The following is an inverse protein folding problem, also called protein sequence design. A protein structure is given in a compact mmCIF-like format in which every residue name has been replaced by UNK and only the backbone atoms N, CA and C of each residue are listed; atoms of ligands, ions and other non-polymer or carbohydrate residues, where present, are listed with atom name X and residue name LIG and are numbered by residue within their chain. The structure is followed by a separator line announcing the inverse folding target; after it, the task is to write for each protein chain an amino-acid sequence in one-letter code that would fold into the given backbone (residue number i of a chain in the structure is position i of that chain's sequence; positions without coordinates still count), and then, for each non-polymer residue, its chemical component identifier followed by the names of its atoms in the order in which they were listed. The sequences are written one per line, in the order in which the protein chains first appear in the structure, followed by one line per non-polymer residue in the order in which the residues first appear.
data_IF_589893906707
#
_entry.id   IF_589893906707
#
_cell.length_a   1.000
_cell.length_b   1.000
_cell.length_c   1.000
_cell.angle_alpha   90.00
_cell.angle_beta   90.00
_cell.angle_gamma   90.00
#
_symmetry.space_group_name_H-M   'P 1'
#
loop_
_entity.id
_entity.type
_entity.pdbx_description
1 polymer ?
#
# COMPACT_ATOMS: atom_id res chain seq x y z
N UNK A 1 -14.98 48.27 3.32
CA UNK A 1 -14.54 47.42 3.60
C UNK A 1 -15.26 46.27 4.65
N UNK A 2 -15.64 44.71 4.09
CA UNK A 2 -16.04 44.01 5.15
C UNK A 2 -15.45 44.05 6.24
N UNK A 3 -16.33 43.66 7.37
CA UNK A 3 -16.03 43.35 8.89
C UNK A 3 -14.74 42.13 8.93
N UNK A 4 -14.33 41.35 7.78
CA UNK A 4 -13.73 40.51 7.63
C UNK A 4 -11.80 40.68 7.32
N UNK A 5 -11.62 42.11 7.54
CA UNK A 5 -10.74 42.53 6.82
C UNK A 5 -10.12 42.86 8.13
N UNK A 6 -10.42 42.92 9.60
CA UNK A 6 -9.88 43.47 10.70
C UNK A 6 -9.17 42.05 11.39
N UNK A 7 -7.80 42.67 10.99
CA UNK A 7 -7.08 41.42 11.76
C UNK A 7 -6.13 40.38 10.84
N UNK A 8 -6.73 40.15 9.78
CA UNK A 8 -6.13 39.18 8.70
C UNK A 8 -5.45 39.81 7.81
N UNK A 9 -4.14 39.62 7.46
CA UNK A 9 -3.37 39.97 6.42
C UNK A 9 -3.91 39.46 5.36
N UNK A 10 -3.72 40.94 4.37
CA UNK A 10 -4.44 41.61 3.41
C UNK A 10 -3.69 40.30 2.18
N UNK A 11 -4.00 39.56 1.37
CA UNK A 11 -3.24 38.52 0.77
C UNK A 11 -3.01 39.49 -0.90
N UNK A 12 -1.96 39.89 -0.87
CA UNK A 12 -1.89 40.37 -1.72
C UNK A 12 -0.68 39.76 -3.04
N UNK A 13 -0.43 38.40 -2.99
CA UNK A 13 0.49 37.80 -3.62
C UNK A 13 0.23 37.01 -5.00
N UNK A 14 0.58 37.45 -5.99
CA UNK A 14 0.22 36.78 -6.76
C UNK A 14 0.28 35.46 -7.20
N UNK A 15 -0.59 34.56 -7.66
CA UNK A 15 -0.58 33.03 -7.64
C UNK A 15 0.66 32.98 -8.33
N UNK A 16 1.64 31.77 -7.96
CA UNK A 16 2.38 31.22 -8.48
C UNK A 16 2.32 30.09 -9.64
N UNK A 17 2.99 30.22 -10.67
CA UNK A 17 2.72 29.01 -11.38
C UNK A 17 1.65 27.62 -11.52
N UNK A 18 1.17 27.62 -11.73
CA UNK A 18 -0.05 27.03 -11.79
C UNK A 18 0.41 25.26 -11.88
N UNK A 19 1.51 25.08 -12.80
CA UNK A 19 2.09 23.91 -12.99
C UNK A 19 3.39 23.90 -12.26
N UNK A 20 3.85 24.70 -10.94
CA UNK A 20 4.95 24.31 -10.36
C UNK A 20 4.20 23.93 -8.70
N UNK A 21 2.57 24.53 -8.81
CA UNK A 21 2.52 24.35 -6.86
C UNK A 21 2.58 22.60 -6.69
N UNK A 22 2.42 21.63 -7.47
CA UNK A 22 2.37 20.65 -6.86
C UNK A 22 3.47 19.74 -6.22
N UNK A 23 4.75 20.37 -7.53
CA UNK A 23 6.25 20.05 -6.80
C UNK A 23 6.78 21.16 -5.48
N UNK A 24 6.20 22.01 -5.00
CA UNK A 24 6.22 22.61 -4.08
C UNK A 24 5.72 22.08 -2.67
N UNK A 25 4.59 21.70 -3.08
CA UNK A 25 3.77 21.23 -2.12
C UNK A 25 4.10 19.54 -1.71
N UNK A 26 4.74 19.09 -2.91
CA UNK A 26 5.21 17.60 -2.30
C UNK A 26 6.42 17.73 -1.88
N UNK A 27 7.40 18.87 -2.49
CA UNK A 27 8.97 18.62 -1.65
C UNK A 27 8.92 19.09 -0.46
N UNK A 28 8.05 20.43 -0.07
CA UNK A 28 7.71 20.56 1.47
C UNK A 28 7.28 19.40 2.15
N UNK A 29 6.12 18.94 1.87
CA UNK A 29 5.56 18.00 2.61
C UNK A 29 6.79 16.79 2.86
N UNK A 30 7.41 15.98 2.11
CA UNK A 30 8.63 15.45 1.81
C UNK A 30 10.03 15.76 2.73
N UNK A 31 9.82 16.82 2.54
CA UNK A 31 11.25 17.93 3.73
C UNK A 31 10.26 17.57 4.92
N UNK A 32 9.47 17.79 5.39
CA UNK A 32 8.70 18.03 6.77
C UNK A 32 8.74 16.04 7.24
N UNK A 33 8.61 15.54 6.70
CA UNK A 33 7.77 13.85 6.39
C UNK A 33 9.72 13.39 6.93
N UNK A 34 11.07 14.07 6.29
CA UNK A 34 11.95 13.60 6.55
C UNK A 34 12.95 14.10 8.08
N UNK A 35 12.31 15.08 8.63
CA UNK A 35 12.58 15.85 10.52
C UNK A 35 11.51 14.47 11.11
N UNK A 36 10.82 13.81 10.73
CA UNK A 36 9.76 13.23 11.84
C UNK A 36 10.30 11.87 12.02
N UNK A 37 10.70 11.46 12.95
CA UNK A 37 11.37 9.89 13.59
C UNK A 37 10.07 9.22 13.53
N UNK A 38 8.79 9.77 13.85
CA UNK A 38 7.61 8.65 13.62
C UNK A 38 6.85 8.23 12.47
N UNK A 39 7.06 9.40 11.60
CA UNK A 39 6.97 9.30 10.36
C UNK A 39 8.02 8.40 9.55
N UNK A 40 9.12 8.58 9.81
CA UNK A 40 9.73 7.43 9.42
C UNK A 40 9.58 6.27 9.50
N UNK A 41 9.57 6.15 11.06
CA UNK A 41 9.06 4.61 11.36
C UNK A 41 7.75 4.11 10.51
N UNK A 42 6.74 5.06 10.88
CA UNK A 42 5.31 4.62 10.29
C UNK A 42 5.77 3.77 8.36
N UNK A 43 6.71 4.88 7.65
CA UNK A 43 6.90 4.74 6.23
C UNK A 43 7.77 3.19 6.44
N UNK A 44 8.71 2.94 7.37
CA UNK A 44 9.52 1.68 7.21
C UNK A 44 8.36 0.58 7.89
N UNK A 45 7.64 0.46 8.83
CA UNK A 45 6.52 -0.40 8.88
C UNK A 45 5.76 -0.57 7.77
N UNK A 46 5.45 0.47 7.14
CA UNK A 46 4.24 0.24 5.43
C UNK A 46 5.36 -1.34 4.83
N UNK A 47 6.50 -0.79 5.01
CA UNK A 47 7.54 -1.70 3.93
C UNK A 47 6.80 -3.58 4.08
N UNK A 48 6.76 -3.93 5.92
CA UNK A 48 6.89 -5.01 6.69
C UNK A 48 5.63 -5.81 6.00
N UNK A 49 4.04 -5.25 5.49
CA UNK A 49 2.70 -5.70 5.31
C UNK A 49 3.52 -6.92 3.43
N UNK A 50 4.59 -6.17 2.57
CA UNK A 50 4.71 -6.63 1.52
C UNK A 50 5.75 -8.21 1.61
N UNK A 51 6.33 -8.24 2.67
CA UNK A 51 6.87 -9.71 2.96
C UNK A 51 6.18 -10.69 3.84
N UNK A 52 5.05 -10.12 4.57
CA UNK A 52 3.87 -11.00 5.02
C UNK A 52 3.11 -11.94 3.64
N UNK A 53 3.19 -10.93 2.37
CA UNK A 53 2.46 -11.27 1.30
C UNK A 53 3.66 -12.24 -0.07
N UNK A 54 4.87 -11.82 0.69
CA UNK A 54 5.60 -12.64 -0.54
C UNK A 54 5.27 -14.36 0.06
N UNK A 55 5.20 -14.76 0.98
CA UNK A 55 5.16 -15.81 2.06
C UNK A 55 3.78 -16.97 1.04
N UNK A 56 2.77 -16.64 0.62
CA UNK A 56 1.97 -17.13 0.10
C UNK A 56 2.61 -17.45 -1.68
N UNK A 57 2.78 -16.00 -2.37
CA UNK A 57 3.48 -16.65 -3.68
C UNK A 57 4.86 -17.46 -3.19
N UNK A 58 5.46 -17.39 -2.48
CA UNK A 58 6.59 -18.84 -2.03
C UNK A 58 6.18 -20.01 -2.13
N UNK A 59 5.05 -20.02 -1.32
CA UNK A 59 4.60 -21.33 -0.96
C UNK A 59 3.64 -21.47 -2.49
N UNK A 60 2.95 -21.10 -3.42
CA UNK A 60 2.23 -21.10 -4.32
C UNK A 60 3.52 -21.53 -5.21
N UNK A 61 4.33 -21.02 -5.77
CA UNK A 61 5.63 -21.71 -6.59
C UNK A 61 6.01 -22.72 -6.06
N UNK A 62 6.67 -23.23 -5.32
CA UNK A 62 6.95 -23.93 -4.41
C UNK A 62 6.18 -25.21 -5.29
N UNK A 63 4.87 -24.89 -4.58
CA UNK A 63 3.45 -26.43 -4.53
C UNK A 63 3.85 -26.54 -6.40
N UNK A 64 3.86 -25.45 -7.06
CA UNK A 64 3.61 -25.62 -8.24
C UNK A 64 5.25 -26.06 -8.77
N UNK A 65 6.13 -26.49 -8.81
CA UNK A 65 7.10 -26.72 -8.46
C UNK A 65 7.30 -28.11 -8.89
N UNK A 66 7.65 -28.79 -7.31
CA UNK A 66 7.10 -30.00 -7.21
C UNK A 66 5.94 -30.11 -6.16
N UNK A 67 5.23 -31.18 -6.57
CA UNK A 67 3.72 -31.27 -5.78
C UNK A 67 3.79 -32.19 -5.31
N UNK A 68 4.32 -33.86 -5.56
CA UNK A 68 4.81 -34.63 -5.05
C UNK A 68 5.39 -34.53 -3.51
N UNK A 69 6.44 -33.56 -3.75
CA UNK A 69 7.02 -33.24 -1.94
C UNK A 69 6.25 -32.16 -1.06
N UNK A 70 5.23 -31.03 -1.87
CA UNK A 70 5.09 -30.06 -1.31
C UNK A 70 3.87 -30.22 -0.58
N UNK A 71 3.86 -31.44 -0.15
CA UNK A 71 1.86 -31.75 0.71
C UNK A 71 1.86 -31.00 2.26
N UNK A 72 3.07 -30.40 2.59
CA UNK A 72 2.46 -29.65 3.64
C UNK A 72 2.39 -27.96 3.14
N UNK A 73 3.57 -27.51 1.83
CA UNK A 73 3.21 -26.83 1.93
C UNK A 73 1.60 -25.94 1.17
N UNK A 74 1.25 -27.14 0.40
CA UNK A 74 -0.17 -26.54 0.13
C UNK A 74 -1.10 -26.62 0.99
N UNK A 75 -1.25 -27.63 2.18
CA UNK A 75 -1.68 -27.55 3.14
C UNK A 75 -1.71 -25.82 3.68
N UNK A 76 -0.49 -25.65 3.92
CA UNK A 76 0.22 -24.32 4.82
C UNK A 76 -0.93 -23.12 3.62
N UNK A 77 -0.75 -23.17 2.11
CA UNK A 77 -1.49 -22.51 1.55
C UNK A 77 -2.99 -22.39 1.30
N UNK A 78 -3.02 -23.59 1.56
CA UNK A 78 -4.81 -23.88 1.66
C UNK A 78 -5.55 -22.84 2.89
N UNK A 79 -4.76 -23.21 3.99
CA UNK A 79 -5.28 -22.37 5.02
C UNK A 79 -5.08 -20.91 5.26
N UNK A 80 -4.11 -20.60 4.50
CA UNK A 80 -3.97 -19.12 3.77
C UNK A 80 -5.30 -18.77 2.93
N UNK A 81 -5.37 -19.21 2.40
CA UNK A 81 -6.20 -18.77 1.01
C UNK A 81 -7.37 -19.19 1.25
N UNK A 82 -8.17 -20.42 2.15
CA UNK A 82 -9.63 -20.25 3.06
C UNK A 82 -10.56 -19.71 3.08
N UNK A 83 -11.33 -19.71 2.82
CA UNK A 83 -12.86 -18.89 2.16
C UNK A 83 -12.64 -17.73 1.65
N UNK A 84 -11.18 -17.54 0.54
CA UNK A 84 -11.38 -16.51 -0.65
C UNK A 84 -11.91 -17.44 -1.65
N UNK A 85 -12.95 -16.50 -2.58
CA UNK A 85 -12.93 -17.53 -4.25
C UNK A 85 -11.68 -17.88 -4.49
N UNK A 86 -10.43 -17.91 -4.34
CA UNK A 86 -9.30 -18.17 -5.38
C UNK A 86 -8.81 -20.13 -4.45
N UNK A 87 -9.30 -20.41 -3.44
CA UNK A 87 -9.12 -21.49 -3.05
C UNK A 87 -9.09 -22.61 -4.17
N UNK A 88 -10.25 -22.85 -4.57
CA UNK A 88 -10.48 -23.82 -5.47
C UNK A 88 -9.74 -23.83 -6.12
N UNK A 89 -9.73 -22.98 -7.20
CA UNK A 89 -8.94 -22.68 -7.95
C UNK A 89 -7.06 -22.68 -8.20
N UNK A 90 -6.59 -22.60 -7.08
CA UNK A 90 -5.13 -22.75 -6.75
C UNK A 90 -5.34 -24.02 -6.42
N UNK A 91 -5.82 -24.71 -5.32
CA UNK A 91 -5.80 -26.17 -5.12
C UNK A 91 -6.27 -27.46 -6.45
N UNK A 92 -6.85 -27.03 -7.69
CA UNK A 92 -7.20 -27.85 -8.96
C UNK A 92 -6.06 -27.57 -9.51
N UNK A 93 -5.84 -26.36 -9.70
CA UNK A 93 -4.51 -26.04 -10.64
C UNK A 93 -3.46 -27.12 -9.99
N UNK A 94 -2.33 -27.61 -8.53
CA UNK A 94 -1.98 -27.49 -8.36
C UNK A 94 -1.90 -29.16 -8.59
N UNK A 95 -2.95 -29.82 -8.14
CA UNK A 95 -3.64 -30.72 -8.15
C UNK A 95 -3.59 -32.07 -9.26
N UNK A 96 -3.73 -30.76 -10.37
CA UNK A 96 -4.14 -31.30 -11.96
C UNK A 96 -2.33 -31.45 -12.65
N UNK A 97 -1.97 -30.34 -11.68
CA UNK A 97 -0.52 -30.23 -12.70
C UNK A 97 -0.10 -30.06 -13.83
N UNK A 98 -1.36 -29.40 -14.25
CA UNK A 98 -1.92 -28.74 -15.69
C UNK A 98 -0.97 -27.18 -16.09
N UNK A 99 -0.15 -27.14 -16.93
CA UNK A 99 0.59 -25.89 -16.63
C UNK A 99 0.01 -24.49 -17.36
N UNK A 100 -1.31 -24.81 -18.21
CA UNK A 100 -2.10 -23.52 -18.33
C UNK A 100 -3.17 -23.31 -17.23
N UNK A 101 -3.49 -24.21 -16.18
CA UNK A 101 -4.10 -24.19 -15.29
C UNK A 101 -3.35 -23.45 -14.49
N UNK A 102 -2.47 -23.83 -13.90
CA UNK A 102 -1.17 -23.31 -12.91
C UNK A 102 -1.15 -21.76 -13.62
N UNK A 103 -0.42 -21.26 -14.53
CA UNK A 103 -0.37 -20.20 -15.38
C UNK A 103 -1.50 -19.53 -14.89
N UNK A 104 -2.67 -19.65 -14.81
CA UNK A 104 -4.18 -18.51 -15.04
C UNK A 104 -4.12 -18.77 -13.13
N UNK A 105 -3.80 -19.93 -12.52
CA UNK A 105 -4.06 -19.86 -11.00
C UNK A 105 -2.88 -18.96 -10.26
N UNK A 106 -2.17 -18.93 -11.18
CA UNK A 106 -0.63 -17.94 -10.91
C UNK A 106 -0.92 -16.30 -11.00
N UNK A 107 -1.20 -15.90 -12.18
CA UNK A 107 -2.31 -14.45 -12.39
C UNK A 107 -3.04 -14.13 -11.18
N UNK A 108 -4.31 -15.32 -10.77
CA UNK A 108 -5.34 -14.80 -10.16
C UNK A 108 -4.85 -14.42 -8.75
N UNK A 109 -3.72 -15.74 -7.87
CA UNK A 109 -3.07 -15.51 -6.89
C UNK A 109 -2.29 -14.22 -7.04
N UNK A 110 -1.42 -13.60 -7.86
CA UNK A 110 -0.76 -12.51 -7.94
C UNK A 110 -1.72 -11.11 -7.63
N UNK A 111 -3.02 -11.05 -8.46
CA UNK A 111 -3.69 -10.05 -8.16
C UNK A 111 -4.35 -10.20 -7.27
N UNK A 112 -4.88 -11.19 -6.81
CA UNK A 112 -5.21 -11.62 -5.21
C UNK A 112 -4.58 -10.74 -3.99
N UNK A 113 -3.17 -10.93 -4.05
CA UNK A 113 -2.21 -10.78 -3.06
C UNK A 113 -1.95 -9.02 -2.96
N UNK A 114 -1.87 -8.93 -4.70
CA UNK A 114 -1.74 -7.38 -4.85
C UNK A 114 -3.23 -6.45 -4.42
N UNK A 115 -3.81 -6.79 -4.16
CA UNK A 115 -5.37 -6.28 -4.19
C UNK A 115 -5.39 -6.15 -2.41
N UNK A 116 -5.25 -7.41 -1.81
CA UNK A 116 -5.46 -7.69 -0.36
C UNK A 116 -4.14 -6.14 0.13
N UNK A 117 -2.99 -6.76 -0.40
CA UNK A 117 -1.80 -5.76 0.38
C UNK A 117 -2.47 -4.36 -0.10
N UNK A 118 -2.55 -3.60 -0.70
CA UNK A 118 -3.33 -2.45 -1.47
C UNK A 118 -4.74 -1.83 -0.26
N UNK A 119 -5.56 -2.94 -0.47
CA UNK A 119 -6.81 -2.56 0.13
C UNK A 119 -6.50 -2.57 1.71
N UNK A 120 -5.91 -3.16 2.53
CA UNK A 120 -5.85 -3.75 4.11
C UNK A 120 -4.71 -2.99 4.51
N UNK A 121 -3.42 -3.22 4.59
CA UNK A 121 -2.60 -2.63 5.12
C UNK A 121 -2.26 -1.22 4.57
N UNK A 122 -1.81 -1.07 3.04
CA UNK A 122 -1.58 0.16 2.46
C UNK A 122 -2.78 1.41 2.78
N UNK A 123 -3.95 1.29 2.64
CA UNK A 123 -5.22 1.99 2.68
C UNK A 123 -5.25 2.19 4.56
N UNK A 124 -4.36 1.63 5.19
CA UNK A 124 -4.40 1.65 7.08
C UNK A 124 -3.14 2.80 7.00
N UNK A 125 -2.31 2.36 6.87
CA UNK A 125 -1.35 3.02 6.64
C UNK A 125 -0.70 4.46 6.13
N UNK A 126 -1.14 4.29 4.59
CA UNK A 126 -1.92 5.95 4.27
C UNK A 126 -2.74 6.67 5.28
N UNK A 127 -4.00 6.44 5.18
CA UNK A 127 -4.71 7.26 6.60
C UNK A 127 -3.55 7.54 7.68
N UNK A 128 -3.09 6.49 8.43
CA UNK A 128 -1.84 7.06 9.38
C UNK A 128 -1.19 8.02 8.79
N UNK A 129 -0.58 8.12 7.91
CA UNK A 129 0.38 8.61 7.72
C UNK A 129 0.16 9.60 6.94
N UNK A 130 -1.34 10.04 6.75
CA UNK A 130 -2.26 11.69 6.34
C UNK A 130 -2.56 12.11 7.44
N UNK A 131 -3.15 11.66 8.54
CA UNK A 131 -3.02 11.94 9.65
C UNK A 131 -1.78 12.53 10.95
N UNK A 132 -0.69 11.96 10.70
CA UNK A 132 0.29 12.79 11.18
C UNK A 132 0.66 13.82 10.45
N UNK A 133 1.30 13.13 9.00
CA UNK A 133 1.72 14.83 8.02
C UNK A 133 0.44 15.72 7.87
N UNK A 134 -0.66 15.87 8.28
CA UNK A 134 -1.45 16.99 7.64
C UNK A 134 -1.56 18.07 8.61
N UNK A 135 -1.65 17.88 9.73
CA UNK A 135 -1.98 18.81 10.69
C UNK A 135 -0.94 19.82 10.76
N UNK A 136 0.58 19.35 10.73
CA UNK A 136 1.58 20.22 10.96
C UNK A 136 2.46 20.58 9.13
N UNK A 137 1.43 20.42 8.10
CA UNK A 137 1.31 20.89 7.01
C UNK A 137 0.70 22.20 6.81
N UNK A 138 -0.64 22.01 7.37
CA UNK A 138 -1.91 22.94 7.59
C UNK A 138 -1.29 24.27 8.36
N UNK A 139 -0.80 23.82 9.65
CA UNK A 139 -0.50 24.80 10.46
C UNK A 139 0.86 25.99 10.19
N UNK A 140 1.74 25.18 9.46
CA UNK A 140 2.94 25.83 8.66
C UNK A 140 2.38 26.63 7.72
N UNK A 141 1.38 26.31 6.49
CA UNK A 141 0.91 27.26 5.56
C UNK A 141 0.43 28.24 6.44
N UNK A 142 -0.28 28.46 7.38
CA UNK A 142 -1.24 29.39 8.06
C UNK A 142 -0.13 30.39 8.38
N UNK A 143 0.97 30.21 8.76
CA UNK A 143 2.26 31.32 9.75
C UNK A 143 3.02 31.48 8.88
N UNK A 144 2.93 31.29 7.36
CA UNK A 144 4.12 32.13 6.35
C UNK A 144 2.91 33.36 5.65
#
# INVERSE_FOLDING_TARGET
MGVNEIGYRAWNESPVNRWGRWLVIATTGVRRTAKSKWLQRILLVSILPVFVFCVPLYLFEQAASDPQTSRDMIRLLGNIVEGSPLSHRVTDAIASADPQLVSDARHDMWAFLLQNLFRYPQAALMVLALGIASPPMISHDLRS
#
